data_IF_476441908198
#
_entry.id   IF_476441908198
#
_cell.length_a   1.000
_cell.length_b   1.000
_cell.length_c   1.000
_cell.angle_alpha   90.00
_cell.angle_beta   90.00
_cell.angle_gamma   90.00
#
_symmetry.space_group_name_H-M   'P 1'
#
loop_
_entity.id
_entity.type
_entity.pdbx_description
1 polymer ?
#
# COMPACT_ATOMS: atom_id res chain seq x y z
N UNK A 1 -20.22 -27.70 -10.53
CA UNK A 1 -21.27 -26.53 -10.09
C UNK A 1 -20.06 -25.89 -10.09
N UNK A 2 -19.80 -24.73 -10.58
CA UNK A 2 -18.72 -23.67 -9.87
C UNK A 2 -19.84 -22.83 -9.20
N UNK A 3 -19.52 -22.86 -7.71
CA UNK A 3 -19.81 -21.96 -6.91
C UNK A 3 -19.48 -20.20 -7.10
N UNK A 4 -20.26 -19.87 -6.68
CA UNK A 4 -19.88 -18.07 -7.03
C UNK A 4 -18.62 -17.89 -6.65
N UNK A 5 -18.16 -16.99 -6.97
CA UNK A 5 -16.70 -16.57 -7.25
C UNK A 5 -16.30 -15.52 -6.21
N UNK A 6 -15.46 -16.03 -5.28
CA UNK A 6 -15.79 -15.69 -3.42
C UNK A 6 -14.62 -13.89 -3.90
N UNK A 7 -15.11 -13.47 -3.64
CA UNK A 7 -14.96 -11.83 -3.82
C UNK A 7 -14.59 -11.49 -2.42
N UNK A 8 -13.39 -10.54 -2.15
CA UNK A 8 -13.27 -9.83 -1.17
C UNK A 8 -12.41 -8.26 -1.58
N UNK A 9 -13.05 -6.99 -0.31
CA UNK A 9 -12.93 -5.70 -0.94
C UNK A 9 -11.22 -5.37 0.27
N UNK A 10 -10.33 -4.97 -0.35
CA UNK A 10 -9.44 -4.90 1.06
C UNK A 10 -9.07 -3.31 1.25
N UNK A 11 -9.26 -2.48 2.45
CA UNK A 11 -8.58 -1.25 2.47
C UNK A 11 -7.30 -1.58 2.94
N UNK A 12 -6.09 -1.55 2.51
CA UNK A 12 -4.74 -1.79 2.27
C UNK A 12 -3.93 -1.25 3.43
N UNK A 13 -3.23 -1.73 4.33
CA UNK A 13 -2.20 -1.28 5.43
C UNK A 13 -0.84 -1.49 4.74
N UNK A 14 -0.32 -0.25 4.91
CA UNK A 14 1.27 -0.44 5.48
C UNK A 14 1.68 -1.31 6.13
N UNK A 15 1.42 -2.26 6.21
CA UNK A 15 2.68 -3.16 6.99
C UNK A 15 3.86 -3.00 7.35
N UNK A 16 4.59 -2.47 8.20
CA UNK A 16 5.77 -2.22 8.15
C UNK A 16 6.95 -3.11 8.42
N UNK A 17 7.69 -3.54 7.35
CA UNK A 17 8.46 -4.86 8.03
C UNK A 17 9.73 -4.26 8.75
N UNK A 18 10.04 -5.39 9.64
CA UNK A 18 10.66 -4.93 10.87
C UNK A 18 10.66 -4.08 11.87
N UNK A 19 10.13 -4.54 12.78
CA UNK A 19 10.85 -3.72 14.20
C UNK A 19 9.44 -2.93 15.11
N UNK A 20 9.31 -3.56 15.97
CA UNK A 20 8.30 -3.05 17.55
C UNK A 20 6.70 -2.49 17.56
N UNK A 21 6.08 -2.84 16.17
CA UNK A 21 4.66 -3.05 16.13
C UNK A 21 4.30 -4.07 15.36
N UNK A 22 3.53 -5.11 15.88
CA UNK A 22 2.75 -5.91 14.60
C UNK A 22 1.86 -4.19 13.50
N UNK A 23 2.08 -4.63 12.45
CA UNK A 23 1.15 -4.19 11.51
C UNK A 23 0.05 -3.80 11.82
N UNK A 24 -0.62 -2.27 11.24
CA UNK A 24 -1.88 -2.71 11.19
C UNK A 24 -2.44 -3.42 9.90
N UNK A 25 -3.91 -4.31 10.89
CA UNK A 25 -4.00 -5.09 9.94
C UNK A 25 -5.78 -4.27 8.68
N UNK A 26 -5.11 -5.42 7.63
CA UNK A 26 -5.52 -5.37 6.40
C UNK A 26 -7.34 -5.40 6.96
N UNK A 27 -8.01 -4.59 6.46
CA UNK A 27 -9.48 -4.52 6.73
C UNK A 27 -10.15 -5.49 5.24
N UNK A 28 -10.78 -6.13 5.76
CA UNK A 28 -11.79 -6.71 4.44
C UNK A 28 -13.16 -6.92 4.57
N UNK A 29 -13.99 -6.68 3.57
CA UNK A 29 -14.92 -7.17 3.30
C UNK A 29 -15.54 -8.00 2.24
N UNK A 30 -15.89 -8.90 2.39
CA UNK A 30 -16.58 -10.05 1.99
C UNK A 30 -17.79 -10.44 0.86
N UNK A 31 -18.42 -9.33 1.25
CA UNK A 31 -19.70 -8.75 0.77
C UNK A 31 -21.10 -8.99 1.72
N UNK A 32 -20.66 -9.62 3.13
CA UNK A 32 -21.55 -10.16 4.35
C UNK A 32 -21.12 -9.60 5.35
N UNK A 33 -19.74 -9.61 5.65
CA UNK A 33 -19.18 -9.34 7.14
C UNK A 33 -17.80 -8.48 6.67
N UNK A 34 -16.90 -7.85 7.78
CA UNK A 34 -15.94 -7.13 7.98
C UNK A 34 -15.02 -7.85 8.81
N UNK A 35 -13.77 -8.21 8.17
CA UNK A 35 -12.77 -9.00 9.05
C UNK A 35 -11.41 -8.12 8.65
N UNK A 36 -10.34 -8.77 9.57
CA UNK A 36 -8.99 -8.28 9.56
C UNK A 36 -7.81 -9.57 9.15
N UNK A 37 -6.85 -9.20 8.61
CA UNK A 37 -6.12 -10.00 8.66
C UNK A 37 -4.62 -9.46 8.65
N UNK A 38 -4.26 -9.81 9.05
CA UNK A 38 -2.39 -9.43 9.04
C UNK A 38 -1.80 -9.63 7.83
N UNK A 39 -2.20 -10.60 7.06
CA UNK A 39 -1.05 -10.63 5.52
C UNK A 39 -2.14 -11.15 4.45
N UNK A 40 -1.86 -10.67 3.61
CA UNK A 40 -2.92 -10.81 2.53
C UNK A 40 -2.75 -12.40 1.68
N UNK A 41 -2.11 -13.04 2.04
CA UNK A 41 -1.77 -14.08 1.93
C UNK A 41 -2.64 -14.97 2.53
N UNK A 42 -3.68 -14.83 3.57
CA UNK A 42 -4.00 -15.26 4.53
C UNK A 42 -5.88 -15.44 3.29
N UNK A 43 -5.51 -14.42 2.49
CA UNK A 43 -6.70 -14.58 1.69
C UNK A 43 -6.77 -15.44 0.36
N UNK A 44 -5.82 -16.52 0.56
CA UNK A 44 -5.40 -17.49 -0.53
C UNK A 44 -7.03 -17.97 -1.10
N UNK A 45 -8.17 -18.28 0.01
CA UNK A 45 -9.33 -19.03 -0.72
C UNK A 45 -10.40 -18.21 -0.92
N UNK A 46 -10.00 -16.78 -1.53
CA UNK A 46 -10.64 -16.27 -2.45
C UNK A 46 -10.18 -16.33 -3.94
N UNK A 47 -10.72 -16.43 -5.14
CA UNK A 47 -11.05 -16.20 -5.91
C UNK A 47 -10.62 -14.28 -6.50
N UNK A 48 -10.88 -13.54 -6.49
CA UNK A 48 -10.72 -12.19 -6.76
C UNK A 48 -10.65 -11.90 -5.24
N UNK A 49 -9.28 -10.59 -5.48
CA UNK A 49 -9.12 -9.79 -4.22
C UNK A 49 -9.21 -7.94 -4.76
N UNK A 50 -9.70 -7.35 -4.43
CA UNK A 50 -10.03 -5.90 -4.82
C UNK A 50 -9.32 -4.88 -3.53
N UNK A 51 -8.34 -3.87 -3.92
CA UNK A 51 -7.41 -3.41 -3.27
C UNK A 51 -7.34 -1.72 -3.74
N UNK A 52 -7.50 -1.23 -2.67
CA UNK A 52 -7.63 0.40 -2.36
C UNK A 52 -5.99 1.07 -3.54
N UNK A 53 -4.71 0.42 -2.51
CA UNK A 53 -3.40 0.82 -3.18
C UNK A 53 -2.70 0.17 -2.89
N UNK A 54 -1.61 -0.10 -3.38
CA UNK A 54 -0.70 -0.97 -3.53
C UNK A 54 0.69 -0.74 -2.90
N UNK A 55 1.12 -0.67 -1.57
CA UNK A 55 2.08 -0.61 -0.83
C UNK A 55 3.42 -1.24 -1.03
N UNK A 56 4.84 -1.13 -1.50
CA UNK A 56 5.86 -1.41 -1.45
C UNK A 56 5.97 -2.74 -0.62
N UNK A 57 5.86 -2.77 0.99
CA UNK A 57 5.86 -3.96 1.37
C UNK A 57 4.75 -4.97 1.65
N UNK A 58 3.64 -4.90 0.60
CA UNK A 58 3.31 -6.43 0.34
C UNK A 58 2.71 -6.42 -1.29
N UNK A 59 4.07 -6.31 -1.48
CA UNK A 59 4.45 -7.07 -2.90
C UNK A 59 4.86 -8.05 -3.20
N UNK A 60 5.13 -8.57 -2.19
CA UNK A 60 5.45 -9.84 -1.93
C UNK A 60 4.25 -10.67 -1.89
N UNK A 61 3.18 -10.32 -1.22
CA UNK A 61 2.36 -11.01 -0.38
C UNK A 61 1.01 -11.02 -2.18
N UNK A 62 1.42 -10.29 -2.87
CA UNK A 62 0.25 -9.99 -3.63
C UNK A 62 0.90 -10.96 -4.91
N UNK A 63 2.19 -10.87 -4.81
CA UNK A 63 2.97 -11.75 -5.58
C UNK A 63 2.60 -13.33 -5.77
N UNK A 64 2.52 -13.86 -4.44
CA UNK A 64 2.11 -15.03 -4.06
C UNK A 64 0.59 -15.53 -4.25
N UNK A 65 -0.24 -14.31 -3.73
CA UNK A 65 -1.68 -14.91 -4.23
C UNK A 65 -1.56 -15.00 -5.27
N UNK A 66 -1.22 -14.20 -6.35
CA UNK A 66 -1.24 -14.35 -8.08
C UNK A 66 -0.53 -15.77 -8.45
N UNK A 67 0.62 -16.09 -7.50
CA UNK A 67 1.46 -17.46 -8.46
C UNK A 67 0.05 -18.62 -7.73
N UNK A 68 -0.44 -18.44 -6.76
CA UNK A 68 -1.78 -19.30 -6.54
C UNK A 68 -2.64 -19.33 -6.93
N UNK A 69 -2.48 -18.64 -7.79
CA UNK A 69 -4.00 -18.32 -8.94
C UNK A 69 -5.36 -17.38 -8.67
N UNK A 70 -4.98 -16.63 -7.89
CA UNK A 70 -5.56 -15.55 -6.87
C UNK A 70 -5.77 -14.26 -8.29
N UNK A 71 -6.69 -13.91 -8.65
CA UNK A 71 -7.26 -12.58 -9.42
C UNK A 71 -7.17 -11.29 -8.69
N UNK A 72 -5.98 -10.22 -8.64
CA UNK A 72 -6.01 -9.11 -7.81
C UNK A 72 -6.15 -7.65 -8.36
N UNK A 73 -7.12 -6.94 -8.66
CA UNK A 73 -7.48 -5.79 -8.87
C UNK A 73 -7.31 -4.65 -8.14
N UNK A 74 -6.09 -3.28 -7.97
CA UNK A 74 -6.10 -2.62 -7.71
C UNK A 74 -6.66 -1.67 -8.54
N UNK A 75 -7.04 -0.56 -7.28
CA UNK A 75 -8.18 0.79 -7.57
C UNK A 75 -7.25 2.29 -8.53
N UNK A 76 -7.61 1.94 -9.62
CA UNK A 76 -6.89 2.95 -10.67
C UNK A 76 -6.49 4.54 -10.28
N UNK A 77 -7.58 5.02 -9.58
CA UNK A 77 -8.29 6.06 -8.85
C UNK A 77 -8.60 5.96 -7.44
N UNK A 78 -7.89 6.35 -6.31
CA UNK A 78 -8.31 6.42 -4.96
C UNK A 78 -8.78 8.19 -4.39
N UNK A 79 -9.29 8.91 -5.38
CA UNK A 79 -10.47 9.61 -5.15
C UNK A 79 -11.63 9.55 -5.57
N UNK A 80 -11.73 8.24 -6.50
CA UNK A 80 -13.01 7.58 -6.55
C UNK A 80 -13.53 7.57 -5.08
N UNK A 81 -12.55 6.59 -4.45
CA UNK A 81 -13.13 6.37 -3.07
C UNK A 81 -13.57 6.92 -2.14
N UNK A 82 -12.65 8.13 -2.10
CA UNK A 82 -13.23 10.09 -1.33
C UNK A 82 -14.19 10.58 -1.64
N UNK A 83 -14.59 10.73 -2.66
CA UNK A 83 -15.80 11.00 -2.99
C UNK A 83 -16.62 10.35 -2.84
N UNK A 84 -16.94 8.65 -2.97
CA UNK A 84 -18.39 7.84 -2.75
C UNK A 84 -18.32 7.90 -0.95
N UNK A 85 -16.91 8.30 -0.48
CA UNK A 85 -17.14 8.50 1.23
C UNK A 85 -17.79 9.93 1.27
N UNK A 86 -17.84 10.70 0.46
CA UNK A 86 -18.61 11.96 0.83
C UNK A 86 -19.95 12.44 0.00
N UNK A 87 -20.11 11.56 -0.75
CA UNK A 87 -21.66 11.31 -1.56
C UNK A 87 -22.32 10.43 -0.55
N UNK A 88 -22.03 9.27 0.27
CA UNK A 88 -22.25 8.49 1.24
C UNK A 88 -22.52 8.91 2.62
N UNK A 89 -22.34 10.10 3.29
CA UNK A 89 -22.02 11.36 4.50
C UNK A 89 -21.28 9.94 5.21
N UNK A 90 -20.46 9.54 4.98
CA UNK A 90 -19.74 8.11 5.49
C UNK A 90 -18.13 9.13 6.29
N UNK A 91 -18.30 8.70 8.21
CA UNK A 91 -16.89 9.20 8.17
C UNK A 91 -15.51 8.23 7.95
N UNK A 92 -14.44 8.82 7.64
CA UNK A 92 -13.55 7.67 7.63
C UNK A 92 -13.11 7.01 8.79
N UNK A 93 -13.24 5.66 7.91
CA UNK A 93 -12.75 4.55 8.77
C UNK A 93 -12.28 3.16 7.11
N UNK A 94 -11.56 3.14 8.14
CA UNK A 94 -11.23 1.42 7.05
C UNK A 94 -12.13 0.70 6.64
N UNK A 95 -13.20 0.17 7.92
CA UNK A 95 -14.26 -0.75 7.48
C UNK A 95 -14.96 0.35 6.68
N UNK A 96 -15.48 1.56 6.33
CA UNK A 96 -16.52 1.89 5.52
C UNK A 96 -16.07 2.13 4.49
N UNK A 97 -14.02 2.13 4.39
CA UNK A 97 -13.37 2.45 2.65
C UNK A 97 -13.63 0.97 2.38
N UNK A 98 -14.09 -0.38 3.10
CA UNK A 98 -13.52 -1.56 2.19
C UNK A 98 -14.87 -2.09 1.93
N UNK A 99 -16.28 -1.34 2.68
CA UNK A 99 -17.20 -0.90 2.14
C UNK A 99 -17.83 -0.90 0.83
N UNK A 100 -17.25 0.44 0.60
CA UNK A 100 -17.23 1.40 -0.33
C UNK A 100 -16.40 0.52 -1.65
N UNK A 101 -15.51 0.29 -1.07
CA UNK A 101 -15.02 -0.66 -2.60
C UNK A 101 -15.73 -1.63 -3.08
N UNK A 102 -16.33 -2.03 -2.58
CA UNK A 102 -17.68 -2.93 -3.27
C UNK A 102 -18.47 -1.99 -3.71
N UNK A 103 -18.58 -0.87 -3.39
CA UNK A 103 -19.62 0.04 -4.36
C UNK A 103 -19.08 0.19 -5.87
N UNK A 104 -18.51 0.38 -5.96
CA UNK A 104 -16.74 0.79 -7.03
C UNK A 104 -17.16 -0.22 -7.91
N UNK A 105 -17.70 0.07 -9.69
CA UNK A 105 -17.96 -0.79 -10.47
C UNK A 105 -16.28 -1.29 -11.04
N UNK A 106 -16.66 -2.56 -11.26
CA UNK A 106 -14.80 -3.05 -11.40
C UNK A 106 -13.99 -3.02 -12.70
N UNK A 107 -14.25 -2.20 -13.28
CA UNK A 107 -13.79 -1.77 -14.88
C UNK A 107 -12.85 -0.59 -14.25
N UNK A 108 -13.15 -0.05 -13.10
CA UNK A 108 -12.42 1.33 -12.36
C UNK A 108 -11.39 0.68 -11.84
N UNK A 109 -11.38 -0.69 -11.43
CA UNK A 109 -10.28 -1.38 -11.04
C UNK A 109 -9.24 -1.97 -12.28
N UNK A 110 -7.93 -2.33 -12.33
CA UNK A 110 -6.92 -2.60 -12.84
C UNK A 110 -6.44 -4.13 -12.56
N UNK A 111 -6.50 -5.32 -12.98
CA UNK A 111 -5.61 -6.29 -12.87
C UNK A 111 -4.56 -6.47 -12.38
N UNK A 112 -4.09 -6.75 -11.44
CA UNK A 112 -2.16 -6.90 -11.22
C UNK A 112 -1.61 -8.00 -12.42
N UNK A 113 -0.41 -8.17 -13.07
CA UNK A 113 0.17 -9.62 -13.12
C UNK A 113 1.40 -9.77 -12.20
N UNK A 114 1.59 -11.10 -12.19
CA UNK A 114 2.82 -11.87 -11.69
C UNK A 114 4.00 -10.80 -12.19
N UNK A 115 4.19 -10.43 -13.35
CA UNK A 115 5.70 -10.16 -13.93
C UNK A 115 5.61 -8.48 -13.33
N UNK A 116 4.68 -7.73 -13.23
CA UNK A 116 4.61 -6.28 -12.73
C UNK A 116 4.97 -6.42 -11.84
N UNK A 117 4.16 -7.27 -10.55
CA UNK A 117 4.67 -7.72 -9.06
C UNK A 117 6.12 -8.06 -8.95
N UNK A 118 7.02 -9.02 -9.48
CA UNK A 118 8.40 -9.66 -9.45
C UNK A 118 8.83 -8.10 -9.51
N UNK A 119 8.78 -7.42 -11.11
CA UNK A 119 9.81 -6.26 -11.04
C UNK A 119 9.38 -5.38 -9.54
N UNK A 120 8.29 -5.35 -9.38
CA UNK A 120 8.00 -4.63 -8.76
C UNK A 120 9.32 -4.84 -6.74
N UNK A 121 9.01 -6.09 -6.48
CA UNK A 121 9.73 -6.82 -5.52
C UNK A 121 10.82 -6.17 -5.54
N UNK A 122 11.37 -6.46 -6.99
CA UNK A 122 12.97 -6.38 -7.21
C UNK A 122 13.40 -5.30 -6.48
N UNK A 123 12.69 -3.89 -7.09
CA UNK A 123 12.73 -2.65 -6.90
C UNK A 123 12.69 -2.04 -5.36
N UNK A 124 11.89 -3.13 -4.64
CA UNK A 124 11.55 -2.41 -2.99
C UNK A 124 12.68 -2.31 -2.18
N UNK A 125 14.16 -2.44 -2.42
CA UNK A 125 14.90 -2.81 -1.43
C UNK A 125 15.37 -1.29 -1.84
N UNK A 126 15.91 -1.11 -3.09
CA UNK A 126 15.51 0.11 -3.67
C UNK A 126 15.07 1.38 -3.22
N UNK A 127 13.89 1.11 -3.04
CA UNK A 127 12.32 2.12 -2.62
C UNK A 127 12.93 2.46 -1.42
N UNK A 128 13.66 1.03 -0.25
CA UNK A 128 13.37 1.65 0.92
C UNK A 128 14.58 2.10 1.10
N UNK A 129 15.70 1.73 0.55
CA UNK A 129 17.14 2.50 0.87
C UNK A 129 16.75 4.01 0.30
N UNK A 130 16.02 4.59 -0.45
CA UNK A 130 16.01 5.83 -0.97
C UNK A 130 14.91 6.41 0.00
N UNK A 131 14.25 5.98 0.82
CA UNK A 131 13.23 6.36 1.92
C UNK A 131 13.73 6.75 2.76
N UNK A 132 14.73 5.59 3.46
CA UNK A 132 15.67 5.74 4.57
C UNK A 132 16.31 6.70 4.11
N UNK A 133 17.56 7.41 3.02
CA UNK A 133 17.75 8.35 2.97
C UNK A 133 17.27 9.61 3.39
N UNK A 134 15.82 9.78 2.79
CA UNK A 134 15.03 11.01 2.55
C UNK A 134 14.78 11.38 4.07
N UNK A 135 14.32 9.94 4.73
CA UNK A 135 14.07 10.28 6.61
C UNK A 135 15.30 11.21 7.13
N UNK A 136 16.70 10.63 6.74
CA UNK A 136 17.69 11.01 7.27
C UNK A 136 17.67 12.42 6.97
N UNK A 137 17.37 12.66 5.79
CA UNK A 137 17.27 14.25 5.50
C UNK A 137 16.71 14.94 6.05
N UNK A 138 15.63 14.32 6.58
CA UNK A 138 14.18 14.93 7.53
C UNK A 138 15.08 15.56 8.89
N UNK A 139 15.55 14.34 9.57
CA UNK A 139 16.49 14.43 10.59
C UNK A 139 17.46 15.02 11.03
N UNK A 140 18.14 15.36 9.83
CA UNK A 140 19.66 16.36 9.99
C UNK A 140 18.70 17.96 9.70
N UNK A 141 18.11 18.54 9.23
CA UNK A 141 17.27 19.35 9.34
C UNK A 141 16.50 20.08 10.55
N UNK A 142 15.93 18.74 11.19
CA UNK A 142 15.41 18.99 12.15
C UNK A 142 16.78 19.21 13.58
N UNK A 143 17.59 18.59 13.66
CA UNK A 143 18.83 18.86 14.51
C UNK A 143 19.72 20.14 14.30
N UNK A 144 19.93 20.87 12.82
CA UNK A 144 19.90 21.91 12.13
C UNK A 144 19.36 23.27 13.09
N UNK A 145 17.80 23.04 12.90
CA UNK A 145 16.76 23.44 13.81
C UNK A 145 17.06 23.79 15.02
N UNK A 146 17.71 22.83 15.56
CA UNK A 146 17.43 22.40 17.54
C UNK A 146 18.93 22.73 17.65
N UNK A 147 19.79 23.81 17.02
CA UNK A 147 20.91 24.34 17.09
C UNK A 147 22.43 23.30 17.26
N UNK A 148 21.76 22.17 16.42
CA UNK A 148 23.04 20.95 16.59
C UNK A 148 23.88 21.40 14.76
N UNK A 149 24.21 22.53 14.70
CA UNK A 149 24.84 22.12 13.20
C UNK A 149 26.67 22.02 13.40
N UNK A 150 26.58 20.28 13.32
CA UNK A 150 27.89 19.78 13.26
C UNK A 150 28.51 19.72 11.65
N UNK A 151 27.93 20.94 11.15
CA UNK A 151 28.43 20.93 9.64
C UNK A 151 27.45 19.77 8.86
N UNK A 152 26.30 19.80 9.31
CA UNK A 152 25.34 18.83 9.02
C UNK A 152 24.13 19.94 7.54
N UNK A 153 24.60 21.14 7.64
CA UNK A 153 24.50 22.04 6.30
C UNK A 153 25.30 21.75 5.23
N UNK A 154 26.05 21.45 5.11
CA UNK A 154 26.84 21.03 4.19
C UNK A 154 26.52 20.04 3.74
N UNK A 155 26.46 19.08 4.61
CA UNK A 155 25.58 17.80 3.94
C UNK A 155 24.54 17.19 3.49
N UNK A 156 23.84 18.37 4.24
CA UNK A 156 22.31 18.37 3.77
C UNK A 156 22.41 19.10 1.98
N UNK A 157 23.59 20.16 1.63
CA UNK A 157 23.77 20.70 0.57
C UNK A 157 24.04 19.59 -0.76
N UNK A 158 25.17 18.76 -0.26
CA UNK A 158 25.52 17.91 -1.43
C UNK A 158 24.71 16.93 -1.39
N UNK A 159 23.82 16.29 -0.63
CA UNK A 159 22.39 15.75 -0.76
C UNK A 159 21.34 16.41 -1.60
N UNK A 160 21.10 17.46 -1.74
CA UNK A 160 20.47 18.46 -2.87
C UNK A 160 21.33 18.34 -4.12
N UNK A 161 22.27 18.46 -4.19
CA UNK A 161 22.93 18.55 -5.38
C UNK A 161 22.83 16.94 -6.33
N UNK A 162 23.06 16.04 -5.66
CA UNK A 162 23.52 14.64 -6.06
C UNK A 162 22.07 13.91 -6.54
N UNK A 163 20.92 14.84 -5.39
CA UNK A 163 19.16 14.79 -6.21
C UNK A 163 19.05 15.37 -7.17
N UNK A 164 19.62 16.43 -7.68
CA UNK A 164 19.51 17.33 -9.22
C UNK A 164 20.22 16.34 -10.27
N UNK A 165 21.67 15.93 -10.21
CA UNK A 165 22.33 15.15 -10.95
C UNK A 165 21.93 14.08 -11.44
N UNK A 166 20.93 13.21 -10.98
CA UNK A 166 20.57 11.75 -11.06
C UNK A 166 18.94 11.98 -12.21
N UNK A 167 18.46 12.89 -12.94
CA UNK A 167 17.17 12.62 -13.52
C UNK A 167 17.62 13.86 -14.69
#
# INVERSE_FOLDING_TARGET
MRTASRVVFVDTSRIGRGGRRMGKPHVCYDGERIFKVSELTGLKDYDEIFIDTLFPEIYDEVLELLMNGVRVYLLKDVRKLKKLRIESNLKKSDENDARLLARIPREVFRQLTAEELEIKARIEPLIRHYEKIVRWRMTLKKLIKDGFDYNLKETIRFMKIDGKKNF
#
